data_IF_702397412255
#
_entry.id   IF_702397412255
#
_cell.length_a   1.000
_cell.length_b   1.000
_cell.length_c   1.000
_cell.angle_alpha   90.00
_cell.angle_beta   90.00
_cell.angle_gamma   90.00
#
_symmetry.space_group_name_H-M   'P 1'
#
loop_
_entity.id
_entity.type
_entity.pdbx_description
1 polymer ?
#
# COMPACT_ATOMS: atom_id res chain seq x y z
N UNK A 1 14.19 -13.65 10.83
CA UNK A 1 14.66 -12.65 9.97
C UNK A 1 16.05 -12.78 9.56
N UNK A 2 16.59 -13.04 8.59
CA UNK A 2 18.14 -12.95 8.86
C UNK A 2 18.42 -11.78 7.62
N UNK A 3 19.13 -10.44 7.93
CA UNK A 3 19.41 -9.74 6.84
C UNK A 3 20.57 -10.42 6.13
N UNK A 4 20.55 -10.07 4.55
CA UNK A 4 21.34 -10.91 3.58
C UNK A 4 22.34 -9.51 2.36
N UNK A 5 21.26 -8.49 2.83
CA UNK A 5 22.24 -8.03 1.90
C UNK A 5 21.88 -5.95 3.02
N UNK A 6 22.82 -5.09 2.86
CA UNK A 6 22.27 -3.59 2.91
C UNK A 6 22.66 -2.96 1.82
N UNK A 7 22.18 -2.24 1.16
CA UNK A 7 22.04 -1.66 0.21
C UNK A 7 22.35 0.20 0.45
N UNK A 8 22.35 0.77 -0.61
CA UNK A 8 22.50 2.49 -0.19
C UNK A 8 20.91 3.05 0.41
N UNK A 9 19.81 2.22 -0.46
CA UNK A 9 18.54 3.13 0.01
C UNK A 9 17.39 2.05 0.69
N UNK A 10 18.10 1.11 1.08
CA UNK A 10 17.17 -0.65 1.64
C UNK A 10 18.25 -1.37 2.37
N UNK A 11 17.47 -2.39 2.84
CA UNK A 11 17.87 -3.57 3.61
C UNK A 11 17.25 -4.61 3.27
N UNK A 12 17.87 -5.46 3.20
CA UNK A 12 17.17 -6.99 2.74
C UNK A 12 17.60 -8.35 3.46
N UNK A 13 15.84 -8.90 3.94
CA UNK A 13 15.94 -9.83 4.60
C UNK A 13 15.46 -10.91 4.20
N UNK A 14 16.27 -12.01 4.36
CA UNK A 14 15.56 -13.17 4.10
C UNK A 14 14.58 -14.40 4.82
N UNK A 15 13.39 -14.24 4.73
CA UNK A 15 11.98 -14.67 5.52
C UNK A 15 11.87 -16.30 5.09
N UNK A 16 11.94 -16.97 3.38
CA UNK A 16 12.12 -17.93 3.42
C UNK A 16 13.04 -18.30 2.28
N UNK A 17 13.59 -19.60 1.80
CA UNK A 17 14.40 -19.68 0.68
C UNK A 17 13.78 -18.66 -0.64
N UNK A 18 12.79 -19.11 -0.59
CA UNK A 18 12.17 -18.30 -1.88
C UNK A 18 11.68 -16.79 -1.81
N UNK A 19 11.91 -16.33 -0.46
CA UNK A 19 10.95 -14.89 -0.28
C UNK A 19 11.77 -14.00 0.80
N UNK A 20 12.05 -12.62 0.17
CA UNK A 20 12.92 -11.66 0.78
C UNK A 20 12.21 -10.46 0.85
N UNK A 21 12.39 -9.89 1.82
CA UNK A 21 11.62 -8.47 2.21
C UNK A 21 12.56 -7.64 2.07
N UNK A 22 12.30 -6.47 0.94
CA UNK A 22 13.20 -5.39 0.69
C UNK A 22 12.69 -4.18 1.19
N UNK A 23 13.47 -4.17 2.36
CA UNK A 23 13.17 -2.58 3.50
C UNK A 23 13.65 -1.83 3.04
N UNK A 24 12.80 -0.26 2.72
CA UNK A 24 12.87 1.05 2.32
C UNK A 24 13.50 1.52 3.63
N UNK A 25 13.94 2.69 4.12
CA UNK A 25 14.29 3.63 5.27
C UNK A 25 13.57 4.69 4.02
N UNK A 26 12.30 4.48 5.70
CA UNK A 26 11.44 5.49 5.51
C UNK A 26 11.84 6.82 5.64
N UNK A 27 12.81 7.54 5.72
CA UNK A 27 13.56 8.73 5.39
C UNK A 27 13.71 9.16 4.28
N UNK A 28 14.02 8.02 3.23
CA UNK A 28 14.20 8.02 2.31
C UNK A 28 13.24 9.03 1.03
N UNK A 29 12.86 9.62 0.58
CA UNK A 29 11.68 9.64 -0.53
C UNK A 29 11.23 9.20 -1.52
N UNK A 30 10.25 8.93 -2.19
CA UNK A 30 10.07 8.27 -3.10
C UNK A 30 10.51 6.89 -3.06
N UNK A 31 11.10 5.88 -1.88
CA UNK A 31 10.61 4.86 -1.41
C UNK A 31 10.13 4.11 -0.90
N UNK A 32 9.52 3.02 -1.62
CA UNK A 32 8.62 2.12 -1.25
C UNK A 32 9.51 0.59 -0.35
N UNK A 33 8.85 -0.06 0.02
CA UNK A 33 9.27 -1.35 0.43
C UNK A 33 9.01 -2.57 -0.27
N UNK A 34 9.71 -3.25 -0.86
CA UNK A 34 8.75 -4.69 -1.65
C UNK A 34 9.65 -6.38 -1.24
N UNK A 35 9.22 -6.93 -2.23
CA UNK A 35 9.45 -8.30 -2.22
C UNK A 35 10.49 -8.77 -3.05
N UNK A 36 11.47 -9.59 -3.21
CA UNK A 36 12.34 -10.46 -4.06
C UNK A 36 11.34 -11.97 -3.99
N UNK A 37 10.67 -12.19 -4.61
CA UNK A 37 10.41 -13.86 -5.18
C UNK A 37 11.56 -14.39 -5.94
N UNK A 38 11.94 -15.58 -5.68
CA UNK A 38 13.30 -16.55 -6.00
C UNK A 38 12.30 -17.58 -6.18
N UNK A 39 12.78 -18.53 -7.62
CA UNK A 39 12.27 -19.88 -7.73
C UNK A 39 13.22 -20.92 -8.09
N UNK A 40 14.47 -20.30 -8.24
CA UNK A 40 16.03 -20.72 -8.59
C UNK A 40 16.28 -20.39 -9.83
N UNK A 41 15.32 -19.49 -10.70
CA UNK A 41 15.78 -19.56 -12.49
C UNK A 41 15.17 -18.04 -12.20
N UNK A 42 14.00 -17.85 -11.87
CA UNK A 42 13.35 -16.75 -11.97
C UNK A 42 13.40 -15.71 -10.86
N UNK A 43 13.47 -14.41 -11.20
CA UNK A 43 13.00 -13.34 -9.82
C UNK A 43 11.74 -12.79 -10.35
N UNK A 44 10.77 -12.27 -9.13
CA UNK A 44 9.80 -11.85 -8.98
C UNK A 44 10.17 -10.53 -8.16
N UNK A 45 10.09 -9.51 -8.43
CA UNK A 45 10.03 -8.14 -7.63
C UNK A 45 8.26 -7.55 -7.12
N UNK A 46 7.97 -7.28 -5.97
CA UNK A 46 7.20 -6.13 -5.51
C UNK A 46 7.35 -4.55 -5.50
N UNK A 47 6.66 -3.49 -6.55
CA UNK A 47 6.83 -3.08 -6.64
C UNK A 47 8.11 -2.34 -7.02
N UNK A 48 8.28 -1.05 -7.84
CA UNK A 48 9.12 -0.52 -8.17
C UNK A 48 9.39 0.85 -8.44
N UNK A 49 10.16 1.40 -6.83
CA UNK A 49 9.93 2.76 -6.40
C UNK A 49 10.29 4.03 -7.80
N UNK A 50 11.46 4.54 -7.12
CA UNK A 50 12.30 4.92 -8.30
C UNK A 50 13.23 4.82 -9.65
N UNK A 51 13.14 5.16 -10.51
CA UNK A 51 14.34 4.76 -11.53
C UNK A 51 15.40 4.08 -10.50
N UNK A 52 16.38 5.27 -9.70
CA UNK A 52 17.24 4.71 -8.88
C UNK A 52 17.24 4.11 -7.97
N UNK A 53 15.83 3.68 -7.42
CA UNK A 53 15.59 1.90 -6.94
C UNK A 53 15.58 0.84 -8.01
N UNK A 54 14.82 1.39 -8.69
CA UNK A 54 14.89 0.07 -9.96
C UNK A 54 15.91 -0.16 -10.67
N UNK A 55 17.42 0.63 -10.43
CA UNK A 55 18.48 0.35 -10.62
C UNK A 55 19.21 -0.59 -9.81
N UNK A 56 19.09 0.13 -8.71
CA UNK A 56 19.69 -1.01 -7.37
C UNK A 56 19.03 -2.11 -7.17
N UNK A 57 17.50 -2.77 -7.50
CA UNK A 57 16.92 -3.78 -7.28
C UNK A 57 17.18 -4.67 -8.62
N UNK A 58 17.72 -3.87 -9.79
CA UNK A 58 18.50 -4.94 -10.86
C UNK A 58 19.92 -5.70 -10.22
N UNK A 59 20.90 -4.51 -9.59
CA UNK A 59 21.75 -5.12 -9.25
C UNK A 59 22.05 -5.95 -7.99
N UNK A 60 20.80 -5.82 -7.01
CA UNK A 60 20.67 -6.62 -5.66
C UNK A 60 19.94 -8.35 -6.17
N UNK A 61 19.35 -7.94 -7.80
CA UNK A 61 18.88 -9.31 -8.07
C UNK A 61 19.84 -10.13 -8.93
N UNK A 62 20.88 -9.94 -9.07
CA UNK A 62 22.12 -10.16 -9.68
C UNK A 62 22.95 -10.62 -8.34
N UNK A 63 23.56 -9.59 -7.89
CA UNK A 63 24.16 -10.12 -6.16
C UNK A 63 23.51 -11.21 -5.52
N UNK A 64 22.46 -11.40 -5.48
CA UNK A 64 21.50 -12.06 -4.28
C UNK A 64 21.32 -13.79 -5.29
N UNK A 65 20.75 -13.26 -6.48
CA UNK A 65 20.05 -14.47 -7.48
C UNK A 65 21.35 -15.08 -8.44
N UNK A 66 21.79 -13.89 -8.77
CA UNK A 66 22.30 -14.65 -10.30
C UNK A 66 21.50 -13.96 -11.76
N UNK A 67 20.75 -13.75 -11.66
CA UNK A 67 19.60 -13.78 -12.31
C UNK A 67 19.06 -12.04 -12.38
N UNK A 68 18.40 -11.98 -13.37
CA UNK A 68 17.64 -10.77 -14.27
C UNK A 68 16.35 -10.84 -13.30
N UNK A 69 15.80 -9.74 -13.32
CA UNK A 69 14.41 -9.44 -12.69
C UNK A 69 13.32 -10.37 -13.86
N UNK A 70 12.71 -10.76 -14.08
CA UNK A 70 11.64 -11.41 -15.09
C UNK A 70 9.92 -10.96 -14.43
N UNK A 71 9.84 -11.08 -13.62
CA UNK A 71 8.36 -10.72 -13.23
C UNK A 71 8.34 -9.25 -12.19
N UNK A 72 7.57 -8.41 -12.42
CA UNK A 72 7.19 -7.34 -11.77
C UNK A 72 5.55 -7.28 -10.99
N UNK A 73 5.31 -7.02 -9.80
CA UNK A 73 4.02 -6.94 -9.23
C UNK A 73 3.95 -5.54 -8.78
N UNK A 74 3.09 -5.02 -9.30
CA UNK A 74 2.55 -3.61 -8.81
C UNK A 74 1.38 -3.57 -7.79
N UNK A 75 1.67 -3.40 -6.51
CA UNK A 75 0.47 -3.01 -5.75
C UNK A 75 -0.52 -1.91 -6.17
N UNK A 76 0.17 -0.98 -6.31
CA UNK A 76 -0.90 0.47 -6.77
C UNK A 76 -0.10 1.49 -7.88
N UNK A 77 -1.08 2.36 -8.31
CA UNK A 77 -0.53 3.51 -8.75
C UNK A 77 0.07 4.96 -8.03
N UNK A 78 0.48 4.76 -6.90
CA UNK A 78 1.50 6.18 -6.38
C UNK A 78 3.03 5.63 -6.70
N UNK A 79 3.60 7.26 -6.99
CA UNK A 79 4.82 7.40 -7.66
C UNK A 79 5.69 6.62 -7.22
N UNK A 80 5.71 6.26 -5.92
CA UNK A 80 6.93 5.76 -4.98
C UNK A 80 6.37 4.04 -5.19
N UNK A 81 5.19 3.79 -5.85
CA UNK A 81 5.38 1.80 -6.01
C UNK A 81 5.80 1.76 -7.44
N UNK A 82 5.59 2.71 -8.48
CA UNK A 82 5.73 2.57 -9.99
C UNK A 82 6.41 3.28 -11.01
N UNK A 83 7.27 4.42 -10.28
CA UNK A 83 8.16 5.70 -11.35
C UNK A 83 9.28 4.76 -11.57
N UNK A 84 9.76 3.72 -11.09
CA UNK A 84 11.06 3.11 -11.50
C UNK A 84 10.65 1.76 -12.75
N UNK A 85 9.49 2.01 -12.68
CA UNK A 85 8.96 1.13 -14.26
C UNK A 85 9.93 0.90 -15.18
N UNK A 86 9.73 2.03 -15.98
CA UNK A 86 10.36 2.46 -17.28
C UNK A 86 11.55 1.97 -17.08
N UNK A 87 12.49 1.97 -16.16
CA UNK A 87 13.80 1.74 -16.07
C UNK A 87 13.56 -0.04 -16.51
N UNK A 88 12.68 -0.72 -16.75
CA UNK A 88 13.10 -1.84 -16.96
C UNK A 88 12.49 -1.57 -19.17
N UNK A 89 12.19 -0.83 -19.39
CA UNK A 89 11.95 -0.69 -21.11
C UNK A 89 12.68 -1.40 -21.69
N UNK A 90 12.56 -2.14 -22.91
CA UNK A 90 13.55 -3.04 -23.33
C UNK A 90 13.95 -3.79 -22.71
N UNK A 91 13.68 -4.74 -21.47
CA UNK A 91 13.87 -5.67 -21.03
C UNK A 91 12.62 -6.40 -20.95
N UNK A 92 12.24 -8.14 -21.37
CA UNK A 92 11.76 -9.11 -21.05
C UNK A 92 11.04 -9.22 -19.91
N UNK A 93 10.37 -8.36 -19.08
CA UNK A 93 9.76 -8.59 -18.24
C UNK A 93 8.24 -8.95 -17.87
N UNK A 94 7.27 -9.54 -17.05
CA UNK A 94 5.93 -9.95 -16.89
C UNK A 94 5.60 -8.64 -15.96
N UNK A 95 4.85 -7.87 -16.34
CA UNK A 95 4.09 -7.03 -15.32
C UNK A 95 2.85 -7.09 -14.75
N UNK A 96 2.58 -7.80 -13.13
CA UNK A 96 1.28 -8.01 -12.77
C UNK A 96 0.96 -6.96 -12.75
N UNK A 97 -0.25 -6.54 -12.69
CA UNK A 97 -1.01 -5.11 -11.49
C UNK A 97 -2.31 -5.53 -11.96
N UNK A 98 -3.54 -4.60 -11.15
CA UNK A 98 -4.94 -4.85 -11.65
C UNK A 98 -5.19 -4.12 -12.87
N UNK A 99 -6.19 -4.93 -13.44
CA UNK A 99 -6.43 -4.40 -14.81
C UNK A 99 -6.92 -3.13 -15.27
N UNK A 100 -7.08 -2.42 -14.47
CA UNK A 100 -7.36 -0.81 -14.22
C UNK A 100 -6.75 0.10 -14.83
N UNK A 101 -5.18 -0.56 -13.82
CA UNK A 101 -4.02 0.30 -13.77
C UNK A 101 -3.05 0.00 -14.94
N UNK A 102 -3.12 -1.19 -15.46
CA UNK A 102 -2.85 -2.09 -16.66
C UNK A 102 -3.15 -1.49 -17.82
N UNK A 103 -4.51 -0.91 -17.94
CA UNK A 103 -4.50 0.26 -18.82
C UNK A 103 -4.15 1.47 -19.01
N UNK A 104 -3.92 1.80 -17.86
CA UNK A 104 -2.89 3.10 -17.94
C UNK A 104 -1.25 3.28 -18.11
N UNK A 105 -1.29 2.20 -17.76
CA UNK A 105 0.28 1.71 -17.73
C UNK A 105 1.23 2.16 -19.46
N UNK A 106 2.43 2.79 -19.35
CA UNK A 106 2.75 3.34 -20.70
C UNK A 106 3.40 2.04 -21.28
N UNK A 107 3.11 1.07 -22.20
CA UNK A 107 3.57 -0.46 -22.37
C UNK A 107 5.29 -0.34 -22.93
N UNK A 108 6.21 -1.12 -22.24
CA UNK A 108 7.30 -1.02 -22.52
C UNK A 108 7.34 -2.16 -23.93
N UNK A 109 8.03 -2.22 -24.82
CA UNK A 109 8.09 -2.74 -26.24
C UNK A 109 8.15 -4.17 -25.56
N UNK A 110 9.16 -4.81 -24.90
CA UNK A 110 9.39 -6.01 -24.89
C UNK A 110 8.53 -6.40 -23.67
N UNK A 111 7.11 -5.70 -22.84
CA UNK A 111 6.70 -6.65 -21.90
C UNK A 111 5.33 -6.98 -22.13
N UNK A 112 5.37 -8.14 -21.08
CA UNK A 112 3.94 -8.63 -21.28
C UNK A 112 3.12 -7.77 -19.95
N UNK A 113 1.83 -7.58 -20.09
CA UNK A 113 1.02 -6.92 -18.94
C UNK A 113 0.22 -7.90 -18.86
N UNK A 114 0.14 -8.22 -17.34
CA UNK A 114 -1.51 -9.22 -17.02
C UNK A 114 -2.22 -8.53 -16.53
N UNK A 115 -3.04 -8.00 -16.60
CA UNK A 115 -4.01 -7.37 -15.63
C UNK A 115 -4.91 -7.99 -14.93
N UNK A 116 -5.04 -8.24 -13.45
CA UNK A 116 -5.05 -9.15 -12.20
C UNK A 116 -6.95 -8.26 -11.75
N UNK A 117 -8.14 -9.03 -12.06
CA UNK A 117 -9.15 -8.66 -11.68
C UNK A 117 -9.42 -9.19 -10.18
N UNK A 118 -10.01 -10.81 -10.48
CA UNK A 118 -10.08 -11.57 -9.23
C UNK A 118 -9.01 -12.55 -8.93
N UNK A 119 -9.03 -13.09 -8.01
CA UNK A 119 -7.93 -13.84 -7.38
C UNK A 119 -7.47 -14.52 -8.51
N UNK A 120 -6.07 -14.41 -8.75
CA UNK A 120 -4.88 -14.59 -9.95
C UNK A 120 -3.95 -15.83 -9.53
N UNK A 121 -3.99 -16.98 -9.90
CA UNK A 121 -2.84 -17.64 -9.47
C UNK A 121 -1.83 -17.38 -10.21
N UNK A 122 -0.42 -16.94 -9.83
CA UNK A 122 0.63 -16.89 -10.42
C UNK A 122 1.48 -18.07 -10.13
N UNK A 123 2.25 -18.89 -10.85
CA UNK A 123 2.74 -19.87 -10.61
C UNK A 123 4.62 -19.11 -11.25
N UNK A 124 5.62 -19.13 -10.19
CA UNK A 124 6.95 -19.44 -10.43
C UNK A 124 7.53 -20.45 -10.08
N UNK A 125 7.97 -20.80 -10.65
CA UNK A 125 8.50 -22.75 -10.14
C UNK A 125 8.47 -22.50 -8.63
N UNK A 126 7.64 -23.39 -8.20
CA UNK A 126 7.61 -23.98 -7.14
C UNK A 126 7.57 -23.03 -5.65
N UNK A 127 6.71 -22.01 -6.24
CA UNK A 127 6.35 -21.00 -5.86
C UNK A 127 4.98 -20.46 -6.13
N UNK A 128 4.07 -20.79 -5.12
CA UNK A 128 2.88 -20.19 -5.88
C UNK A 128 2.09 -18.75 -5.18
N UNK A 129 2.05 -17.81 -5.92
CA UNK A 129 1.17 -16.49 -5.72
C UNK A 129 -0.27 -16.37 -5.76
N UNK A 130 -0.80 -16.09 -5.04
CA UNK A 130 -2.48 -15.30 -5.64
C UNK A 130 -2.42 -13.77 -5.25
N UNK A 131 -2.46 -13.61 -6.75
CA UNK A 131 -3.00 -11.91 -6.68
C UNK A 131 -4.48 -11.41 -6.61
N UNK A 132 -4.81 -10.47 -6.22
CA UNK A 132 -6.13 -10.08 -6.34
C UNK A 132 -6.34 -8.69 -6.56
N UNK A 133 -6.94 -7.57 -7.46
CA UNK A 133 -6.98 -6.45 -7.82
C UNK A 133 -8.76 -6.24 -6.27
N UNK A 134 -8.86 -5.29 -5.48
CA UNK A 134 -9.26 -5.03 -4.53
C UNK A 134 -10.44 -4.11 -5.20
N UNK A 135 -11.45 -4.69 -5.62
CA UNK A 135 -12.52 -3.68 -6.32
C UNK A 135 -13.28 -2.30 -5.56
N UNK A 136 -12.50 -1.45 -6.94
CA UNK A 136 -13.02 -0.28 -6.84
C UNK A 136 -11.68 0.45 -6.13
N UNK A 137 -11.95 1.61 -5.74
CA UNK A 137 -11.00 2.58 -4.68
C UNK A 137 -10.75 2.05 -3.53
N UNK A 138 -9.56 1.65 -2.77
CA UNK A 138 -9.25 1.08 -1.34
C UNK A 138 -8.63 2.87 -0.79
N UNK A 139 -7.10 2.09 -0.94
CA UNK A 139 -6.10 3.25 -0.63
C UNK A 139 -6.02 4.16 -1.48
N UNK A 140 -5.99 3.49 -2.96
CA UNK A 140 -5.82 4.11 -3.78
C UNK A 140 -6.93 3.75 -5.23
N UNK A 141 -7.00 4.16 -6.16
CA UNK A 141 -7.82 3.67 -6.86
C UNK A 141 -6.63 2.30 -7.42
N UNK A 142 -7.27 0.97 -7.76
CA UNK A 142 -6.83 0.03 -8.43
C UNK A 142 -5.80 -0.85 -7.58
N UNK A 143 -5.90 -0.62 -6.18
CA UNK A 143 -5.29 -1.31 -4.63
C UNK A 143 -4.68 -3.22 -5.74
N UNK A 144 -3.80 -3.77 -4.92
CA UNK A 144 -3.29 -5.44 -5.28
C UNK A 144 -3.34 -5.76 -4.28
N UNK A 145 -3.64 -6.63 -4.09
CA UNK A 145 -2.70 -7.74 -2.34
C UNK A 145 -2.35 -9.05 -3.53
N UNK A 146 -0.88 -9.16 -2.82
CA UNK A 146 -0.46 -10.73 -3.07
C UNK A 146 -0.08 -11.40 -1.96
N UNK A 147 -1.00 -12.73 -2.26
CA UNK A 147 -0.91 -13.31 -1.04
C UNK A 147 0.30 -14.96 -1.35
N UNK A 148 0.84 -14.25 -0.58
CA UNK A 148 2.38 -15.92 -0.39
C UNK A 148 1.56 -17.53 0.20
N UNK A 149 0.95 -18.39 0.28
CA UNK A 149 0.30 -18.96 1.21
C UNK A 149 1.50 -20.18 2.04
N UNK A 150 2.46 -20.33 1.06
CA UNK A 150 3.55 -21.43 1.55
C UNK A 150 4.67 -20.39 2.91
N UNK A 151 4.41 -19.36 2.82
CA UNK A 151 4.96 -18.10 3.96
C UNK A 151 4.12 -17.62 4.75
N UNK A 152 2.65 -18.16 4.44
CA UNK A 152 1.33 -16.83 5.35
C UNK A 152 1.71 -15.61 5.51
N UNK A 153 2.05 -15.56 4.39
CA UNK A 153 2.10 -13.69 4.69
C UNK A 153 1.49 -13.00 2.90
N UNK A 154 1.17 -11.96 3.14
CA UNK A 154 -0.23 -11.10 2.12
C UNK A 154 1.13 -9.77 2.65
N UNK A 155 1.43 -9.18 0.76
CA UNK A 155 1.67 -8.19 0.52
C UNK A 155 0.80 -7.16 0.54
N UNK A 156 0.78 -6.06 0.84
CA UNK A 156 -0.44 -5.58 1.15
C UNK A 156 -0.64 -3.85 -0.10
N UNK A 157 0.72 -3.87 0.04
CA UNK A 157 1.06 -2.59 -0.45
C UNK A 157 0.28 -1.34 1.19
N UNK A 158 0.02 0.03 0.24
CA UNK A 158 -0.05 0.86 0.97
C UNK A 158 -1.88 0.67 1.86
N UNK A 159 -2.50 -0.59 1.21
CA UNK A 159 -3.29 -0.83 2.14
C UNK A 159 -3.61 -0.96 3.44
N UNK A 160 -2.68 -1.82 4.18
CA UNK A 160 -2.27 -1.88 5.40
C UNK A 160 -0.64 -1.10 5.77
N UNK A 161 -0.51 -0.25 6.51
CA UNK A 161 0.33 0.06 6.79
C UNK A 161 1.06 0.51 8.61
N UNK A 162 1.72 0.80 9.19
CA UNK A 162 1.54 1.73 10.58
C UNK A 162 1.02 2.78 10.23
N UNK A 163 -0.29 2.86 11.47
CA UNK A 163 -1.45 4.18 11.28
C UNK A 163 -0.78 5.79 11.59
N UNK A 164 0.38 5.57 11.47
CA UNK A 164 0.94 6.93 11.43
C UNK A 164 1.24 7.58 9.97
N UNK A 165 1.29 6.59 9.08
CA UNK A 165 1.50 6.58 7.98
C UNK A 165 0.56 6.26 6.42
N UNK A 166 -0.81 6.18 7.44
CA UNK A 166 -2.29 6.04 6.48
C UNK A 166 -1.91 7.69 5.52
N UNK A 167 -2.67 7.60 4.45
CA UNK A 167 -2.92 8.16 3.32
C UNK A 167 -4.03 8.20 2.65
N UNK A 168 -4.84 9.38 2.45
CA UNK A 168 -6.66 9.68 2.04
C UNK A 168 -6.40 10.24 0.76
N UNK A 169 -5.16 10.43 0.48
CA UNK A 169 -5.31 11.21 -1.21
C UNK A 169 -6.62 10.95 -1.79
N UNK A 170 -6.10 10.11 -2.52
CA UNK A 170 -7.22 9.17 -3.15
C UNK A 170 -8.47 8.09 -3.07
N UNK A 171 -8.30 8.03 -1.91
CA UNK A 171 -9.05 6.82 -0.67
C UNK A 171 -10.64 6.82 -1.29
N UNK A 172 -10.88 5.67 -1.11
CA UNK A 172 -12.48 5.17 -0.48
C UNK A 172 -12.25 4.68 0.88
N UNK A 173 -12.90 5.82 1.74
CA UNK A 173 -12.45 5.06 3.62
C UNK A 173 -13.45 4.02 3.59
N UNK A 174 -14.64 3.84 3.03
CA UNK A 174 -15.74 3.30 3.27
C UNK A 174 -15.23 1.64 2.93
N UNK A 175 -14.97 1.98 1.31
CA UNK A 175 -14.47 0.79 0.37
C UNK A 175 -13.36 -0.03 0.98
N UNK A 176 -12.35 0.71 1.61
CA UNK A 176 -11.02 0.38 2.63
C UNK A 176 -11.63 -0.36 4.07
N UNK A 177 -12.47 0.10 4.63
CA UNK A 177 -12.88 -0.78 5.64
C UNK A 177 -13.46 -1.82 4.92
N UNK A 178 -14.01 -2.11 4.09
CA UNK A 178 -14.88 -3.04 3.08
C UNK A 178 -14.00 -4.24 3.45
N UNK A 179 -12.66 -3.62 2.63
CA UNK A 179 -11.68 -4.67 2.33
C UNK A 179 -11.00 -5.25 2.98
N UNK A 180 -10.61 -4.43 3.90
CA UNK A 180 -9.53 -4.62 5.35
C UNK A 180 -10.67 -5.99 5.83
N UNK A 181 -11.93 -5.49 6.11
CA UNK A 181 -12.58 -6.44 7.12
C UNK A 181 -12.50 -8.22 6.17
N UNK A 182 -12.99 -8.17 5.05
CA UNK A 182 -12.94 -9.00 4.04
C UNK A 182 -11.51 -9.96 3.76
N UNK A 183 -10.06 -9.15 4.27
CA UNK A 183 -9.04 -9.45 4.04
C UNK A 183 -8.99 -10.24 5.79
N UNK A 184 -9.05 -9.92 6.65
CA UNK A 184 -8.99 -9.73 8.38
C UNK A 184 -9.55 -10.83 8.60
N UNK A 185 -10.92 -11.78 7.97
CA UNK A 185 -11.23 -12.95 7.77
C UNK A 185 -10.43 -14.12 7.04
N UNK A 186 -9.54 -13.62 6.85
CA UNK A 186 -8.59 -15.08 6.03
C UNK A 186 -7.77 -15.17 7.30
N UNK A 187 -6.62 -16.08 7.06
CA UNK A 187 -5.61 -16.82 8.15
C UNK A 187 -4.16 -16.95 7.33
N UNK A 188 -3.56 -15.98 7.50
CA UNK A 188 -2.43 -15.42 7.42
C UNK A 188 -1.26 -15.09 8.62
N UNK A 189 -0.32 -15.08 8.92
CA UNK A 189 0.22 -14.73 10.41
C UNK A 189 1.33 -13.71 9.97
N UNK A 190 1.37 -12.90 8.78
CA UNK A 190 2.46 -11.62 8.79
C UNK A 190 1.60 -11.03 7.32
N UNK A 191 1.65 -9.63 7.25
CA UNK A 191 1.67 -8.64 6.48
C UNK A 191 2.95 -8.11 6.09
N UNK A 192 3.35 -7.87 4.58
CA UNK A 192 4.34 -6.86 4.19
C UNK A 192 3.63 -5.84 3.64
N UNK A 193 4.33 -4.86 4.18
CA UNK A 193 3.17 -3.26 3.73
C UNK A 193 4.10 -2.84 2.89
N UNK A 194 4.05 -1.54 2.21
CA UNK A 194 4.30 -0.64 1.26
C UNK A 194 5.32 0.20 1.99
N UNK A 195 5.11 0.64 3.50
CA UNK A 195 5.82 1.35 4.31
C UNK A 195 5.89 0.74 5.53
N UNK A 196 7.41 0.35 6.12
CA UNK A 196 6.97 0.26 7.37
C UNK A 196 8.07 -0.75 7.82
N UNK A 197 7.62 -1.69 8.88
CA UNK A 197 7.97 -3.52 9.62
C UNK A 197 7.07 -4.41 9.14
N UNK A 198 7.30 -5.40 8.94
CA UNK A 198 6.91 -6.65 8.51
C UNK A 198 5.75 -6.31 10.15
N UNK A 199 4.49 -6.98 9.73
CA UNK A 199 3.38 -6.57 10.86
C UNK A 199 2.73 -8.05 11.33
N UNK A 200 2.35 -8.27 12.02
CA UNK A 200 1.41 -9.53 12.60
C UNK A 200 0.59 -8.93 11.95
N UNK A 201 -0.80 -11.06 11.89
CA UNK A 201 -2.04 -10.55 10.75
C UNK A 201 -2.81 -9.42 11.87
N UNK A 202 -3.13 -9.31 13.27
CA UNK A 202 -3.92 -8.40 13.75
C UNK A 202 -3.72 -6.89 12.94
N UNK A 203 -2.63 -6.66 12.33
CA UNK A 203 -2.58 -4.90 11.74
C UNK A 203 -3.90 -4.92 10.65
N UNK A 204 -4.21 -6.06 10.11
CA UNK A 204 -5.28 -6.06 9.13
C UNK A 204 -6.43 -4.89 9.68
N UNK A 205 -6.72 -5.80 10.97
CA UNK A 205 -8.42 -5.75 12.06
C UNK A 205 -7.90 -4.45 12.42
N UNK A 206 -6.52 -3.91 13.38
CA UNK A 206 -5.88 -3.23 13.57
C UNK A 206 -6.40 -1.50 12.75
N UNK A 207 -6.11 -1.88 11.14
CA UNK A 207 -6.12 -0.71 10.34
C UNK A 207 -7.27 -0.65 9.86
N UNK A 208 -8.25 -1.30 9.76
CA UNK A 208 -9.20 -1.44 9.70
C UNK A 208 -10.48 -0.48 10.57
N UNK A 209 -10.28 -0.86 12.16
CA UNK A 209 -10.47 -0.27 13.70
C UNK A 209 -10.58 1.51 13.24
N UNK A 210 -9.39 1.57 13.33
CA UNK A 210 -8.33 2.88 13.20
C UNK A 210 -9.08 3.54 11.89
N UNK A 211 -9.46 3.17 10.75
CA UNK A 211 -10.17 4.17 9.59
C UNK A 211 -11.06 4.33 9.87
N UNK A 212 -12.32 3.08 10.66
CA UNK A 212 -13.29 3.73 11.22
C UNK A 212 -13.25 4.78 12.14
N UNK A 213 -12.61 4.15 13.02
CA UNK A 213 -12.41 5.40 14.17
C UNK A 213 -12.71 6.89 13.71
N UNK A 214 -11.41 6.89 12.34
CA UNK A 214 -11.16 8.34 11.85
C UNK A 214 -12.61 8.71 11.19
N UNK A 215 -13.20 7.98 10.56
CA UNK A 215 -14.46 8.50 9.62
C UNK A 215 -15.97 8.06 10.50
N UNK A 216 -15.51 8.28 11.77
CA UNK A 216 -16.96 8.20 13.29
C UNK A 216 -16.83 9.78 13.21
N UNK A 217 -15.50 10.04 13.43
CA UNK A 217 -15.09 11.06 13.91
C UNK A 217 -15.10 12.48 12.63
N UNK A 218 -15.03 12.03 11.53
CA UNK A 218 -15.21 12.85 10.64
C UNK A 218 -16.63 13.54 10.41
N UNK A 219 -17.39 12.26 10.49
CA UNK A 219 -19.01 12.70 10.45
C UNK A 219 -19.07 13.08 11.60
N UNK A 220 -18.58 12.91 12.79
CA UNK A 220 -18.98 13.78 14.15
C UNK A 220 -18.88 15.27 13.83
N UNK A 221 -17.82 15.35 13.00
CA UNK A 221 -17.39 17.01 12.96
C UNK A 221 -18.27 17.56 11.92
N UNK A 222 -18.82 16.97 10.54
CA UNK A 222 -19.44 17.33 9.34
C UNK A 222 -21.09 17.43 10.38
N UNK A 223 -20.99 16.61 11.04
CA UNK A 223 -22.77 17.05 11.60
C UNK A 223 -22.44 18.04 11.65
N UNK A 224 -21.74 18.46 12.69
CA UNK A 224 -21.67 20.36 13.15
C UNK A 224 -22.41 21.28 12.29
N UNK A 225 -21.92 20.88 10.44
CA UNK A 225 -22.49 21.85 10.01
C UNK A 225 -23.45 21.95 8.73
N UNK A 226 -24.26 22.89 8.46
CA UNK A 226 -25.35 23.50 7.56
C UNK A 226 -24.94 23.17 6.43
N UNK A 227 -25.94 22.92 5.10
CA UNK A 227 -25.84 22.43 4.27
C UNK A 227 -24.59 23.30 3.21
N UNK A 228 -25.66 24.72 3.99
CA UNK A 228 -24.92 26.28 3.61
C UNK A 228 -23.47 26.43 3.48
N UNK A 229 -22.94 26.05 4.90
CA UNK A 229 -21.28 26.03 5.70
C UNK A 229 -20.93 25.12 4.61
N UNK A 230 -21.39 23.98 4.36
CA UNK A 230 -20.96 22.87 3.38
C UNK A 230 -20.05 23.16 2.10
N UNK A 231 -21.18 23.72 1.46
CA UNK A 231 -21.10 24.32 0.03
C UNK A 231 -20.07 25.70 0.56
N UNK A 232 -19.66 26.41 1.34
CA UNK A 232 -18.74 27.14 0.81
C UNK A 232 -17.97 27.27 2.24
N UNK A 233 -17.68 26.01 2.24
CA UNK A 233 -16.56 25.78 3.54
C UNK A 233 -15.47 26.18 3.09
N UNK A 234 -14.69 26.45 3.66
CA UNK A 234 -12.82 27.34 3.19
C UNK A 234 -11.38 26.43 4.27
N UNK A 235 -10.34 25.90 3.64
CA UNK A 235 -9.74 25.17 4.04
C UNK A 235 -9.44 25.96 5.54
N UNK A 236 -9.10 26.47 6.24
CA UNK A 236 -9.00 27.03 7.32
C UNK A 236 -10.31 26.63 8.52
N UNK A 237 -11.86 27.09 8.10
CA UNK A 237 -12.56 26.52 8.61
C UNK A 237 -12.34 25.08 8.73
N UNK A 238 -12.20 24.28 8.09
CA UNK A 238 -11.55 22.74 8.16
C UNK A 238 -10.92 22.58 8.74
N UNK A 239 -9.73 22.68 8.61
CA UNK A 239 -8.53 23.28 9.34
C UNK A 239 -8.68 23.23 11.37
N UNK A 240 -9.69 24.16 11.56
CA UNK A 240 -10.43 24.54 13.08
C UNK A 240 -11.30 23.51 13.32
N UNK A 241 -12.38 23.10 12.31
CA UNK A 241 -13.00 22.02 13.32
C UNK A 241 -12.67 21.01 13.83
N UNK A 242 -11.45 20.18 12.69
CA UNK A 242 -10.98 18.89 12.77
C UNK A 242 -9.65 18.88 13.78
N UNK A 243 -9.22 20.46 14.33
CA UNK A 243 -8.42 20.47 15.36
C UNK A 243 -9.45 20.57 16.92
N UNK A 244 -10.47 21.37 16.63
CA UNK A 244 -10.89 21.21 17.72
C UNK A 244 -12.26 19.94 18.20
N UNK A 245 -12.25 19.19 16.97
CA UNK A 245 -12.50 17.79 17.67
C UNK A 245 -11.67 17.20 17.73
N UNK A 246 -10.38 17.41 17.31
CA UNK A 246 -9.06 16.24 18.23
C UNK A 246 -9.07 16.98 19.48
N UNK A 247 -8.99 18.22 19.68
CA UNK A 247 -8.86 18.63 21.21
C UNK A 247 -10.01 18.28 21.96
N UNK A 248 -10.87 17.80 21.47
CA UNK A 248 -12.46 17.11 22.30
C UNK A 248 -11.61 16.20 23.11
N UNK A 249 -12.97 16.43 24.71
CA UNK A 249 -12.84 14.45 25.06
C UNK A 249 -13.71 13.55 24.66
N UNK A 250 -14.10 13.49 23.38
CA UNK A 250 -14.58 12.22 22.75
C UNK A 250 -13.81 11.12 22.49
N UNK A 251 -13.94 9.81 22.88
CA UNK A 251 -13.31 9.04 22.86
C UNK A 251 -12.60 8.45 21.23
N UNK A 252 -12.86 8.69 20.55
CA UNK A 252 -12.83 8.53 19.21
C UNK A 252 -11.05 9.56 19.02
N UNK A 253 -11.42 11.05 19.11
CA UNK A 253 -10.07 12.31 19.87
C UNK A 253 -8.95 11.41 20.73
N UNK A 254 -9.27 10.83 21.63
CA UNK A 254 -8.15 10.38 22.39
C UNK A 254 -7.57 9.07 21.37
N UNK A 255 -8.10 8.31 21.11
CA UNK A 255 -7.75 7.18 20.34
C UNK A 255 -7.64 7.85 19.20
N UNK A 256 -7.37 8.46 18.39
CA UNK A 256 -6.55 8.48 17.16
C UNK A 256 -5.37 9.64 17.26
N UNK A 257 -5.42 10.34 18.67
CA UNK A 257 -4.06 11.06 18.96
C UNK A 257 -3.24 10.01 19.68
N UNK A 258 -3.75 9.07 20.15
CA UNK A 258 -2.63 7.75 20.62
C UNK A 258 -1.87 6.81 19.55
N UNK A 259 -2.93 6.34 18.80
CA UNK A 259 -2.80 5.87 17.55
C UNK A 259 -1.73 6.69 16.66
N UNK A 260 -1.91 8.17 16.00
CA UNK A 260 -1.55 8.53 14.70
C UNK A 260 -0.36 9.50 15.23
N UNK A 261 -0.70 9.59 16.60
CA UNK A 261 0.77 11.01 17.02
C UNK A 261 0.17 12.28 16.69
N UNK A 262 1.61 12.50 16.41
CA UNK A 262 2.00 14.13 15.22
C UNK A 262 1.14 14.13 13.82
N UNK A 263 1.06 12.81 13.40
CA UNK A 263 -0.20 12.62 12.17
C UNK A 263 -1.63 12.94 12.41
N UNK A 264 -2.08 12.79 13.59
CA UNK A 264 -3.33 12.60 13.67
C UNK A 264 -4.30 13.69 13.40
N UNK A 265 -3.63 15.09 13.23
CA UNK A 265 -4.89 16.36 12.71
C UNK A 265 -4.54 15.89 11.05
N UNK A 266 -3.43 15.42 10.12
CA UNK A 266 -3.42 15.29 9.04
C UNK A 266 -4.55 14.61 8.87
N UNK A 267 -4.42 13.09 8.94
CA UNK A 267 -5.22 11.80 8.81
C UNK A 267 -6.98 12.44 8.98
N UNK A 268 -7.08 13.01 10.03
CA UNK A 268 -8.53 13.33 10.41
C UNK A 268 -8.65 14.38 9.04
N UNK A 269 -7.88 14.93 8.76
CA UNK A 269 -8.64 16.13 7.75
C UNK A 269 -8.53 15.69 7.11
N UNK A 270 -7.50 14.68 6.21
CA UNK A 270 -8.09 13.78 4.82
C UNK A 270 -8.85 13.50 4.63
N UNK A 271 -9.81 12.44 6.33
CA UNK A 271 -11.12 11.79 6.22
C UNK A 271 -11.98 12.91 6.08
N UNK A 272 -12.33 13.92 6.40
CA UNK A 272 -12.82 14.77 6.53
C UNK A 272 -13.32 15.40 5.38
N UNK A 273 -11.97 15.73 4.40
CA UNK A 273 -11.96 16.09 3.23
C UNK A 273 -13.19 14.75 2.14
N UNK A 274 -12.36 13.90 2.43
CA UNK A 274 -12.94 12.84 1.64
C UNK A 274 -14.72 12.57 1.82
N UNK A 275 -15.31 12.63 2.90
CA UNK A 275 -16.69 12.63 3.91
C UNK A 275 -17.45 13.84 3.05
N UNK A 276 -16.81 15.31 2.85
CA UNK A 276 -16.92 16.41 2.45
C UNK A 276 -17.37 16.43 0.88
N UNK A 277 -16.49 15.76 0.26
CA UNK A 277 -16.73 15.48 -1.60
C UNK A 277 -17.71 14.75 -1.68
N UNK A 278 -18.41 13.90 -1.07
CA UNK A 278 -19.53 12.89 -0.97
C UNK A 278 -20.91 13.68 -0.78
N UNK A 279 -20.82 14.49 0.39
CA UNK A 279 -22.26 15.60 0.02
C UNK A 279 -22.19 16.58 -0.64
N UNK A 280 -21.14 17.31 -1.39
CA UNK A 280 -21.24 18.36 -2.48
C UNK A 280 -21.49 17.60 -4.16
N UNK A 281 -21.74 15.91 -4.13
CA UNK A 281 -21.55 15.34 -4.92
C UNK A 281 -23.55 14.83 -5.42
#
# INVERSE_FOLDING_TARGET
MERVHEGNLVEIFRLTPQLYFRKADLMTRGQCNGAYFFDGENVGVVDVPTMEGAREMVDEAKLLFGRSVSSIFITHGHEDHLDGLPFFRGQQVTVFCSEWLAAGIEKGNRWTIVGVRDRTRVRMAGLELECQALEGTAHSPWDMVIRVPSAKLLCTGDTVVDLSLLHFHNANVENWIAHLNALSAERYERVLPGHGEIYPWSKVAETADFIETLRRAGEHCLAQLSAEEIKRISEDRVNEIVSACLSGNEPEAARIRDAAGEGALRELRMVFRNLLYKELR
#
